data_IF_716290077745
#
_entry.id   IF_716290077745
#
_cell.length_a   1.000
_cell.length_b   1.000
_cell.length_c   1.000
_cell.angle_alpha   90.00
_cell.angle_beta   90.00
_cell.angle_gamma   90.00
#
_symmetry.space_group_name_H-M   'P 1'
#
loop_
_entity.id
_entity.type
_entity.pdbx_description
1 polymer ?
#
# COMPACT_ATOMS: atom_id res chain seq x y z
N UNK A 1 4.01 -15.42 -6.61
CA UNK A 1 3.34 -16.65 -6.40
C UNK A 1 4.42 -17.45 -7.32
N UNK A 2 3.43 -17.90 -8.11
CA UNK A 2 3.99 -18.87 -9.20
C UNK A 2 5.20 -18.64 -10.03
N UNK A 3 5.62 -17.54 -10.05
CA UNK A 3 7.10 -16.97 -10.64
C UNK A 3 8.36 -17.73 -9.66
N UNK A 4 8.01 -17.33 -8.29
CA UNK A 4 9.28 -17.68 -7.18
C UNK A 4 8.98 -19.26 -6.55
N UNK A 5 7.93 -19.86 -7.57
CA UNK A 5 7.78 -21.55 -7.25
C UNK A 5 8.81 -22.74 -8.49
N UNK A 6 9.08 -21.53 -9.49
CA UNK A 6 9.57 -22.12 -10.40
C UNK A 6 10.38 -21.85 -11.09
N UNK A 7 10.98 -20.46 -10.51
CA UNK A 7 13.06 -20.25 -11.31
C UNK A 7 13.60 -19.26 -10.08
N UNK A 8 14.69 -19.70 -10.27
CA UNK A 8 15.73 -19.41 -10.04
C UNK A 8 16.76 -17.93 -10.18
N UNK A 9 16.52 -17.16 -9.12
CA UNK A 9 17.27 -15.30 -9.97
C UNK A 9 18.53 -15.66 -9.25
N UNK A 10 18.87 -15.10 -10.67
CA UNK A 10 20.56 -14.76 -11.29
C UNK A 10 20.83 -13.99 -10.76
N UNK A 11 20.37 -12.44 -11.28
CA UNK A 11 20.54 -11.02 -11.26
C UNK A 11 19.39 -10.61 -11.17
N UNK A 12 19.23 -9.17 -11.09
CA UNK A 12 18.64 -8.05 -10.66
C UNK A 12 18.81 -6.68 -11.23
N UNK A 13 18.24 -6.25 -12.07
CA UNK A 13 18.79 -4.42 -12.20
C UNK A 13 17.79 -3.89 -12.12
N UNK A 14 17.99 -2.58 -11.05
CA UNK A 14 16.93 -1.75 -10.65
C UNK A 14 17.60 -0.51 -11.17
N UNK A 15 16.38 0.26 -12.14
CA UNK A 15 16.27 1.71 -12.10
C UNK A 15 15.88 2.26 -11.39
N UNK A 16 16.88 3.35 -10.56
CA UNK A 16 16.28 4.37 -9.52
C UNK A 16 15.95 5.63 -10.29
N UNK A 17 15.94 6.30 -11.12
CA UNK A 17 14.90 7.01 -11.85
C UNK A 17 13.95 6.55 -12.62
N UNK A 18 12.53 7.06 -11.96
CA UNK A 18 11.55 7.02 -12.98
C UNK A 18 11.67 7.78 -13.91
N UNK A 19 12.24 8.93 -14.35
CA UNK A 19 12.22 9.22 -15.36
C UNK A 19 13.02 9.40 -16.51
N UNK A 20 14.57 9.03 -16.00
CA UNK A 20 15.53 8.99 -16.58
C UNK A 20 15.19 7.16 -17.84
N UNK A 21 15.06 6.48 -17.75
CA UNK A 21 14.55 5.07 -18.23
C UNK A 21 13.22 5.14 -19.25
N UNK A 22 12.26 5.89 -19.61
CA UNK A 22 11.26 6.56 -20.38
C UNK A 22 11.44 8.07 -20.92
N UNK A 23 12.42 8.38 -20.79
CA UNK A 23 12.50 10.25 -21.25
C UNK A 23 11.73 10.42 -22.53
N UNK A 24 11.43 9.43 -23.57
CA UNK A 24 10.93 9.35 -24.86
C UNK A 24 9.57 9.21 -24.91
N UNK A 25 8.89 8.28 -23.26
CA UNK A 25 7.48 8.42 -23.58
C UNK A 25 6.94 8.78 -22.11
N UNK A 26 7.50 10.15 -22.12
CA UNK A 26 7.19 11.12 -20.36
C UNK A 26 6.19 9.80 -19.63
N UNK A 27 6.84 8.46 -19.84
CA UNK A 27 6.49 7.63 -18.57
C UNK A 27 7.17 7.56 -17.38
N UNK A 28 6.47 7.78 -16.40
CA UNK A 28 6.89 8.03 -14.84
C UNK A 28 6.70 6.37 -14.10
N UNK A 29 7.34 5.48 -14.70
CA UNK A 29 7.75 4.15 -14.11
C UNK A 29 8.72 3.94 -13.41
N UNK A 30 8.89 3.03 -12.21
CA UNK A 30 10.06 2.52 -11.77
C UNK A 30 10.41 0.83 -12.71
N UNK A 31 11.63 0.90 -12.97
CA UNK A 31 11.78 -0.53 -13.92
C UNK A 31 12.80 -1.78 -13.13
N UNK A 32 12.56 -2.81 -13.65
CA UNK A 32 13.23 -3.60 -12.61
C UNK A 32 13.91 -4.54 -13.78
N UNK A 33 14.92 -4.87 -14.09
CA UNK A 33 15.55 -6.11 -14.86
C UNK A 33 15.87 -7.32 -14.11
N UNK A 34 14.93 -8.72 -14.74
CA UNK A 34 15.82 -10.22 -14.08
C UNK A 34 15.79 -11.10 -15.29
N UNK A 35 17.22 -11.43 -14.88
CA UNK A 35 17.58 -12.80 -15.01
C UNK A 35 17.16 -13.89 -14.24
N UNK A 36 16.57 -14.70 -14.57
CA UNK A 36 16.14 -15.90 -14.15
C UNK A 36 16.12 -17.14 -14.63
N UNK A 37 16.21 -18.48 -13.86
CA UNK A 37 16.48 -19.95 -14.60
C UNK A 37 15.51 -20.89 -14.05
N UNK A 38 14.97 -21.73 -14.99
CA UNK A 38 13.97 -22.42 -14.65
C UNK A 38 14.27 -23.87 -13.67
N UNK A 39 14.69 -23.49 -12.09
CA UNK A 39 14.54 -24.23 -11.42
C UNK A 39 13.94 -23.99 -10.39
N UNK A 40 14.30 -25.10 -9.41
CA UNK A 40 13.89 -24.91 -7.94
C UNK A 40 14.92 -24.02 -7.65
N UNK A 41 14.62 -23.04 -6.18
CA UNK A 41 15.05 -21.93 -5.78
C UNK A 41 16.17 -22.29 -4.55
N UNK A 42 17.20 -22.39 -4.73
CA UNK A 42 18.73 -22.25 -3.78
C UNK A 42 18.53 -21.41 -3.04
N UNK A 43 18.18 -21.78 -1.46
CA UNK A 43 18.18 -20.94 -0.98
C UNK A 43 19.31 -20.06 -0.30
N UNK A 44 20.48 -20.79 -1.01
CA UNK A 44 21.99 -20.24 -0.43
C UNK A 44 22.97 -19.99 -1.78
N UNK A 45 22.16 -19.59 -2.78
CA UNK A 45 22.49 -19.02 -4.48
C UNK A 45 22.95 -17.59 -3.91
N UNK A 46 23.86 -17.21 -3.99
CA UNK A 46 24.12 -15.82 -4.66
C UNK A 46 23.15 -15.11 -5.65
N UNK A 47 22.43 -14.19 -5.52
CA UNK A 47 22.07 -13.14 -6.27
C UNK A 47 22.28 -11.76 -6.44
N UNK A 48 22.84 -11.64 -8.23
CA UNK A 48 24.00 -10.14 -7.92
C UNK A 48 22.67 -9.10 -8.21
N UNK A 49 22.27 -8.37 -7.12
CA UNK A 49 21.71 -6.77 -7.42
C UNK A 49 22.33 -6.19 -7.22
N UNK A 50 21.95 -5.35 -8.70
CA UNK A 50 22.82 -3.96 -9.25
C UNK A 50 21.58 -3.03 -9.04
N UNK A 51 21.62 -1.32 -9.39
CA UNK A 51 21.42 -0.74 -9.50
C UNK A 51 22.13 0.62 -10.00
N UNK A 52 21.26 1.33 -10.57
CA UNK A 52 21.44 2.69 -11.31
C UNK A 52 20.54 3.72 -11.93
N UNK A 53 21.27 5.07 -11.47
CA UNK A 53 20.11 6.21 -11.68
C UNK A 53 19.38 5.82 -12.91
N UNK A 54 19.60 5.76 -14.16
CA UNK A 54 19.11 5.67 -15.33
C UNK A 54 19.89 4.85 -16.45
N UNK A 55 19.83 4.75 -17.80
CA UNK A 55 20.16 4.27 -19.20
C UNK A 55 21.78 4.89 -18.78
N UNK A 56 22.46 6.03 -18.50
CA UNK A 56 23.92 6.76 -18.73
C UNK A 56 24.47 5.94 -17.88
N UNK A 57 24.09 5.38 -16.74
CA UNK A 57 25.50 5.31 -15.69
C UNK A 57 24.95 3.42 -15.75
N UNK A 58 24.23 3.07 -16.68
CA UNK A 58 24.05 1.49 -16.59
C UNK A 58 25.19 0.53 -16.82
N UNK A 59 26.58 1.16 -17.40
CA UNK A 59 26.80 0.47 -16.88
C UNK A 59 28.54 0.38 -15.85
N UNK A 60 28.30 1.46 -15.60
CA UNK A 60 28.95 1.28 -14.16
C UNK A 60 27.72 1.31 -12.90
N UNK A 61 27.20 0.73 -12.84
CA UNK A 61 26.02 0.37 -11.91
C UNK A 61 26.67 0.53 -10.18
N UNK A 62 26.31 0.72 -9.24
CA UNK A 62 26.05 -0.39 -7.75
C UNK A 62 25.88 -1.42 -7.74
N UNK A 63 26.73 -2.63 -7.54
CA UNK A 63 26.72 -3.79 -7.11
C UNK A 63 26.58 -4.54 -6.07
N UNK A 64 25.53 -5.43 -5.47
CA UNK A 64 25.78 -6.20 -4.06
C UNK A 64 25.14 -7.54 -4.23
N UNK A 65 25.94 -8.57 -3.49
CA UNK A 65 25.47 -9.83 -3.60
C UNK A 65 24.45 -10.04 -2.52
N UNK A 66 23.60 -11.15 -2.27
CA UNK A 66 22.79 -11.36 -1.44
C UNK A 66 22.44 -13.10 -2.28
N UNK A 67 22.38 -13.48 -0.83
CA UNK A 67 21.49 -15.18 -0.64
C UNK A 67 20.21 -15.06 -1.34
N UNK A 68 19.50 -15.46 -2.10
CA UNK A 68 17.94 -15.79 -2.56
C UNK A 68 17.00 -16.03 -0.83
N UNK A 69 17.22 -16.53 0.11
CA UNK A 69 17.01 -16.48 1.29
C UNK A 69 16.62 -15.09 1.84
N UNK A 70 17.55 -14.04 1.65
CA UNK A 70 17.73 -12.42 2.18
C UNK A 70 16.72 -12.08 1.22
N UNK A 71 16.61 -12.00 -0.15
CA UNK A 71 15.95 -11.60 -0.94
C UNK A 71 14.57 -11.65 -1.07
N UNK A 72 13.96 -13.22 -0.72
CA UNK A 72 12.75 -13.54 -0.73
C UNK A 72 12.49 -14.66 0.92
N UNK A 73 11.42 -14.04 1.05
CA UNK A 73 10.75 -15.48 2.16
C UNK A 73 10.12 -16.40 1.51
N UNK A 74 10.98 -17.54 1.80
CA UNK A 74 10.42 -18.36 0.96
C UNK A 74 8.95 -19.04 1.79
N UNK A 75 9.42 -18.79 3.18
CA UNK A 75 8.74 -19.18 4.02
C UNK A 75 7.01 -18.77 3.62
N UNK A 76 7.36 -17.85 3.31
CA UNK A 76 5.77 -16.88 3.10
C UNK A 76 5.21 -17.35 2.05
N UNK A 77 3.70 -18.06 2.33
CA UNK A 77 2.63 -17.62 0.87
C UNK A 77 2.87 -16.62 -0.22
N UNK A 78 3.15 -15.54 0.05
CA UNK A 78 3.14 -14.39 -0.83
C UNK A 78 4.42 -14.46 -1.10
N UNK A 79 5.55 -14.77 -0.80
CA UNK A 79 6.96 -14.84 -1.27
C UNK A 79 7.28 -13.22 -1.84
N UNK A 80 7.46 -12.24 -1.04
CA UNK A 80 7.49 -10.94 -1.57
C UNK A 80 9.06 -10.71 -1.48
N UNK A 81 9.45 -10.20 -2.62
CA UNK A 81 10.88 -9.60 -3.36
C UNK A 81 11.45 -8.36 -3.07
N UNK A 82 12.39 -8.53 -1.44
CA UNK A 82 12.84 -7.34 -1.59
C UNK A 82 14.25 -7.22 -1.76
N UNK A 83 14.50 -5.62 -2.69
CA UNK A 83 15.53 -5.59 -3.01
C UNK A 83 16.44 -4.39 -2.30
N UNK A 84 16.65 -4.44 -1.33
CA UNK A 84 17.66 -3.54 -0.84
C UNK A 84 18.72 -2.63 -1.52
N UNK A 85 18.94 -1.56 -1.56
CA UNK A 85 20.20 -0.59 -2.98
C UNK A 85 20.82 -0.72 -1.86
N UNK A 86 20.74 0.46 -1.11
CA UNK A 86 21.79 0.78 0.25
C UNK A 86 21.70 -0.12 1.85
N UNK A 87 22.76 0.46 2.09
CA UNK A 87 22.82 -0.10 3.30
C UNK A 87 21.87 -0.16 4.51
N UNK A 88 21.52 1.78 4.52
CA UNK A 88 20.35 1.54 5.05
C UNK A 88 18.75 0.86 5.26
N UNK A 89 18.56 0.18 4.24
CA UNK A 89 17.33 -0.57 3.64
C UNK A 89 18.10 -2.27 3.92
N UNK A 90 18.76 -2.19 3.68
CA UNK A 90 19.66 -3.61 4.09
C UNK A 90 19.46 -3.80 5.77
N UNK A 91 19.66 -2.84 6.51
CA UNK A 91 19.80 -2.53 7.85
C UNK A 91 18.24 -2.75 8.81
N UNK A 92 17.27 -2.03 7.42
CA UNK A 92 15.79 -2.22 8.07
C UNK A 92 15.39 -3.51 7.89
N UNK A 93 15.61 -3.99 6.74
CA UNK A 93 15.09 -5.75 6.52
C UNK A 93 15.65 -6.08 7.49
N UNK A 94 16.73 -6.46 7.80
CA UNK A 94 17.67 -6.94 8.96
C UNK A 94 17.01 -6.86 10.16
N UNK A 95 16.18 -5.74 10.67
CA UNK A 95 15.45 -5.42 11.51
C UNK A 95 14.22 -5.74 11.71
N UNK A 96 13.53 -5.86 10.37
CA UNK A 96 12.28 -6.33 10.05
C UNK A 96 12.16 -8.18 10.57
N UNK A 97 13.36 -8.56 10.23
CA UNK A 97 13.40 -9.86 9.76
C UNK A 97 13.20 -10.40 11.24
N UNK A 98 14.11 -10.23 12.50
CA UNK A 98 13.66 -9.62 13.71
C UNK A 98 12.30 -9.72 14.22
N UNK A 99 11.62 -9.48 13.97
CA UNK A 99 9.71 -9.81 14.75
C UNK A 99 9.38 -10.80 14.21
N UNK A 100 8.86 -11.32 15.40
CA UNK A 100 8.03 -12.63 15.63
C UNK A 100 7.13 -12.70 15.11
N UNK A 101 6.05 -11.82 15.32
CA UNK A 101 4.80 -11.61 15.10
C UNK A 101 4.59 -10.67 13.70
N UNK A 102 3.20 -10.93 12.96
CA UNK A 102 2.40 -10.06 12.15
C UNK A 102 1.44 -9.70 12.55
N UNK A 103 0.56 -8.78 11.99
CA UNK A 103 -0.72 -7.78 12.56
C UNK A 103 -1.48 -9.47 12.81
N UNK A 104 -2.00 -10.28 12.04
CA UNK A 104 -2.96 -11.43 12.00
C UNK A 104 -2.81 -12.07 13.91
N UNK A 105 -1.45 -11.66 14.28
CA UNK A 105 -1.10 -13.04 15.79
C UNK A 105 -1.88 -11.94 16.76
N UNK A 106 -2.17 -10.12 16.18
CA UNK A 106 -2.75 -9.83 17.28
C UNK A 106 -4.68 -9.09 16.82
N UNK A 107 -5.06 -10.49 15.83
CA UNK A 107 -6.47 -10.30 15.01
C UNK A 107 -6.63 -8.77 14.37
N UNK A 108 -5.21 -8.32 13.95
CA UNK A 108 -5.59 -7.28 13.12
C UNK A 108 -5.27 -7.66 11.56
N UNK A 109 -6.26 -7.28 10.49
CA UNK A 109 -5.93 -6.87 8.93
C UNK A 109 -5.97 -5.88 8.91
N UNK A 110 -5.52 -5.85 7.57
CA UNK A 110 -5.43 -4.75 6.45
C UNK A 110 -6.62 -5.11 5.24
N UNK A 111 -6.75 -4.23 4.79
CA UNK A 111 -7.84 -4.29 3.54
C UNK A 111 -7.86 -3.31 2.87
N UNK A 112 -8.26 -3.26 1.64
CA UNK A 112 -7.95 -2.02 0.61
C UNK A 112 -9.63 -1.46 0.61
N UNK A 113 -9.89 -0.18 0.61
CA UNK A 113 -10.96 0.51 0.60
C UNK A 113 -11.59 -0.12 -0.59
N UNK A 114 -13.56 -0.57 -0.09
CA UNK A 114 -13.82 -0.78 -1.27
C UNK A 114 -14.75 0.07 -2.45
N UNK A 115 -14.96 1.53 -2.10
CA UNK A 115 -15.09 2.08 -3.09
C UNK A 115 -13.66 2.31 -4.51
N UNK A 116 -14.42 1.87 -5.41
CA UNK A 116 -14.30 1.92 -6.49
C UNK A 116 -14.55 3.54 -7.16
N UNK A 117 -13.83 4.36 -7.19
CA UNK A 117 -14.73 5.73 -7.65
C UNK A 117 -15.46 6.41 -9.28
N UNK A 118 -14.99 5.51 -9.89
CA UNK A 118 -15.30 5.38 -11.51
C UNK A 118 -16.62 4.22 -11.50
N UNK A 119 -16.52 3.03 -10.73
CA UNK A 119 -17.74 2.24 -10.70
C UNK A 119 -18.90 2.76 -9.64
N UNK A 120 -18.69 3.73 -8.70
CA UNK A 120 -19.12 4.34 -7.79
C UNK A 120 -19.91 5.61 -7.52
N UNK A 121 -20.14 5.93 -8.91
CA UNK A 121 -20.62 7.18 -9.34
C UNK A 121 -21.81 7.60 -9.04
N UNK A 122 -22.83 6.71 -9.13
CA UNK A 122 -23.90 6.94 -8.92
C UNK A 122 -24.87 6.68 -7.47
N UNK A 123 -23.93 6.52 -6.80
CA UNK A 123 -23.96 6.35 -5.31
C UNK A 123 -23.67 7.68 -4.34
N UNK A 124 -22.40 8.72 -5.02
CA UNK A 124 -21.27 9.40 -4.41
C UNK A 124 -22.02 10.58 -4.92
N UNK A 125 -22.21 11.83 -3.67
CA UNK A 125 -22.94 13.12 -3.74
C UNK A 125 -22.07 14.03 -3.25
N UNK A 126 -22.39 15.42 -3.34
CA UNK A 126 -20.99 16.09 -2.51
C UNK A 126 -22.01 16.81 -1.38
N UNK A 127 -22.84 17.31 -0.98
CA UNK A 127 -23.51 17.74 -0.09
C UNK A 127 -25.00 16.86 0.45
N UNK A 128 -25.13 16.66 1.43
CA UNK A 128 -26.10 16.73 2.33
C UNK A 128 -27.79 17.10 1.59
N UNK A 129 -28.31 16.53 1.36
CA UNK A 129 -29.90 16.92 0.46
C UNK A 129 -30.65 16.79 1.57
N UNK A 130 -31.61 17.72 2.22
CA UNK A 130 -32.30 17.38 2.57
C UNK A 130 -33.49 16.63 2.13
N UNK A 131 -33.38 15.89 3.14
CA UNK A 131 -34.43 14.44 3.09
C UNK A 131 -34.00 13.18 3.29
N UNK A 132 -34.97 12.57 3.31
CA UNK A 132 -34.92 10.79 3.58
C UNK A 132 -33.92 10.11 3.24
N UNK A 133 -32.71 10.19 2.18
CA UNK A 133 -31.41 9.98 1.64
C UNK A 133 -30.85 9.64 2.92
N UNK A 134 -30.36 8.55 3.12
CA UNK A 134 -29.36 8.44 4.13
C UNK A 134 -28.06 8.45 3.83
N UNK A 135 -27.10 9.21 4.37
CA UNK A 135 -25.70 9.03 4.10
C UNK A 135 -24.75 8.81 4.74
N UNK A 136 -23.32 8.08 3.86
CA UNK A 136 -22.35 7.75 5.21
C UNK A 136 -21.05 8.78 4.27
N UNK A 137 -20.09 9.23 5.33
CA UNK A 137 -18.78 10.08 4.88
C UNK A 137 -18.38 8.93 3.97
N UNK A 138 -17.29 9.73 3.29
CA UNK A 138 -16.43 9.05 1.99
C UNK A 138 -15.23 9.54 2.04
N UNK A 139 -14.56 8.78 2.46
CA UNK A 139 -12.89 8.89 3.03
C UNK A 139 -11.96 8.85 1.47
N UNK A 140 -11.14 9.67 1.36
CA UNK A 140 -10.30 9.97 -0.32
C UNK A 140 -9.07 9.69 0.41
N UNK A 141 -7.90 9.36 -0.58
CA UNK A 141 -6.39 9.13 0.17
C UNK A 141 -6.43 10.84 0.37
N UNK A 142 -7.26 12.06 -0.44
CA UNK A 142 -6.58 13.28 -0.35
C UNK A 142 -7.07 13.71 1.53
N UNK A 143 -7.90 12.88 2.30
CA UNK A 143 -8.44 13.19 3.74
C UNK A 143 -7.44 12.60 4.44
N UNK A 144 -6.58 11.77 3.88
CA UNK A 144 -5.70 11.09 5.00
C UNK A 144 -4.16 11.70 4.86
N UNK A 145 -3.84 12.43 5.57
CA UNK A 145 -2.76 13.02 6.01
C UNK A 145 -1.61 12.39 6.91
N UNK A 146 -0.70 12.41 7.47
CA UNK A 146 0.02 11.97 8.39
C UNK A 146 -0.62 12.62 9.84
N UNK A 147 -1.01 11.25 10.67
CA UNK A 147 -1.37 11.65 12.06
C UNK A 147 -3.15 12.14 11.76
N UNK A 148 -3.43 12.79 10.29
CA UNK A 148 -4.39 13.80 10.67
C UNK A 148 -5.48 13.22 9.37
N UNK A 149 -7.07 13.03 10.03
CA UNK A 149 -7.66 12.76 9.00
C UNK A 149 -8.86 14.10 8.64
N UNK A 150 -8.65 14.97 7.92
CA UNK A 150 -9.16 15.81 7.30
C UNK A 150 -10.82 15.37 6.55
N UNK A 151 -11.59 15.74 7.25
CA UNK A 151 -13.40 15.42 7.16
C UNK A 151 -14.21 16.01 7.62
N UNK A 152 -14.98 16.94 7.06
CA UNK A 152 -15.26 16.86 5.33
C UNK A 152 -14.22 18.29 4.88
N UNK A 153 -13.26 17.84 3.48
CA UNK A 153 -12.83 18.40 3.05
C UNK A 153 -13.13 18.62 1.10
N UNK A 154 -13.49 20.03 1.03
CA UNK A 154 -13.48 20.51 -0.54
C UNK A 154 -12.62 19.59 -1.29
N UNK A 155 -12.91 18.94 -2.28
CA UNK A 155 -12.19 18.39 -3.27
C UNK A 155 -12.80 18.38 -4.55
N UNK A 156 -12.29 19.33 -5.80
CA UNK A 156 -12.47 19.18 -6.96
C UNK A 156 -13.21 17.76 -7.48
N UNK A 157 -14.50 18.12 -7.89
CA UNK A 157 -15.37 17.03 -8.29
C UNK A 157 -15.15 15.63 -7.93
N UNK A 158 -15.01 15.19 -6.23
CA UNK A 158 -14.97 14.30 -5.04
C UNK A 158 -16.16 14.67 -4.81
N UNK A 159 -17.35 14.04 -4.53
CA UNK A 159 -18.22 14.23 -3.16
C UNK A 159 -17.72 13.41 -2.21
N UNK A 160 -18.34 13.76 -1.22
CA UNK A 160 -17.89 13.56 0.01
C UNK A 160 -18.52 12.52 1.26
N UNK A 161 -19.85 12.36 0.58
CA UNK A 161 -19.99 11.22 0.88
C UNK A 161 -20.73 9.95 -0.28
N UNK A 162 -21.46 9.11 0.73
CA UNK A 162 -22.10 7.82 -0.13
C UNK A 162 -23.19 7.22 0.16
N UNK A 163 -24.36 7.27 -0.69
CA UNK A 163 -25.10 6.46 -0.45
C UNK A 163 -25.98 5.61 0.49
N UNK A 164 -26.67 5.38 1.77
CA UNK A 164 -26.60 3.85 2.05
C UNK A 164 -27.93 3.66 1.61
N UNK A 165 -27.41 2.36 0.63
CA UNK A 165 -29.12 1.87 -0.02
C UNK A 165 -28.49 0.34 -0.54
N UNK A 166 -28.83 -0.53 -0.80
CA UNK A 166 -29.02 -1.81 -0.95
C UNK A 166 -27.63 -2.08 -2.04
N UNK A 167 -28.01 -1.49 -3.58
CA UNK A 167 -27.09 -1.07 -4.09
C UNK A 167 -25.23 -1.05 -3.81
N UNK A 168 -25.07 -0.15 -2.60
CA UNK A 168 -24.00 0.37 -2.22
C UNK A 168 -23.59 -0.31 -1.00
N UNK A 169 -24.13 -0.96 -0.31
CA UNK A 169 -24.18 -2.06 1.08
C UNK A 169 -22.42 -2.54 0.67
N UNK A 170 -22.26 -3.47 -0.58
CA UNK A 170 -20.79 -3.45 -0.76
C UNK A 170 -19.77 -2.55 -0.53
N UNK A 171 -20.06 -1.41 -0.95
CA UNK A 171 -19.09 -0.26 -0.67
C UNK A 171 -19.23 0.44 0.87
N UNK A 172 -19.75 -0.17 1.85
CA UNK A 172 -19.74 0.67 2.99
C UNK A 172 -18.83 -0.54 4.11
N UNK A 173 -18.50 -0.03 4.75
CA UNK A 173 -17.83 -0.60 6.01
C UNK A 173 -18.69 -0.07 7.47
N UNK A 174 -18.42 -0.90 8.10
CA UNK A 174 -19.22 -0.63 9.26
C UNK A 174 -18.24 0.66 10.02
N UNK A 175 -19.11 1.77 10.92
CA UNK A 175 -18.50 2.84 11.41
C UNK A 175 -17.82 2.16 12.76
N UNK A 176 -16.18 1.59 12.42
CA UNK A 176 -15.43 1.48 13.54
C UNK A 176 -13.99 2.54 13.77
N UNK A 177 -13.53 1.94 14.72
CA UNK A 177 -12.02 2.73 14.65
C UNK A 177 -11.10 1.98 13.72
N UNK A 178 -10.51 2.84 12.92
CA UNK A 178 -9.44 2.48 11.94
C UNK A 178 -8.46 2.91 12.08
N UNK A 179 -7.50 3.03 11.40
CA UNK A 179 -5.93 3.40 10.79
C UNK A 179 -6.22 3.33 9.34
N UNK A 180 -6.29 4.33 9.12
CA UNK A 180 -6.56 4.89 7.48
C UNK A 180 -5.19 4.92 6.48
N UNK A 181 -4.60 3.98 5.94
CA UNK A 181 -3.51 4.63 5.33
C UNK A 181 -3.26 4.70 3.83
N UNK A 182 -2.86 5.85 3.39
CA UNK A 182 -2.47 5.99 1.92
C UNK A 182 -1.59 4.25 1.28
N UNK A 183 -2.47 3.96 -0.06
CA UNK A 183 -2.04 3.10 -0.38
C UNK A 183 -0.76 3.40 -1.84
N UNK A 184 -0.70 4.29 -2.15
CA UNK A 184 0.12 4.65 -3.20
C UNK A 184 1.21 5.95 -2.25
N UNK A 185 2.04 5.78 -2.33
CA UNK A 185 3.26 6.91 -2.34
C UNK A 185 4.29 6.77 -3.45
N UNK A 186 5.08 8.12 -3.73
CA UNK A 186 6.22 8.54 -4.73
C UNK A 186 7.23 8.96 -3.74
N UNK A 187 8.34 8.20 -4.56
CA UNK A 187 10.15 7.96 -4.42
C UNK A 187 10.21 9.95 -3.77
N UNK A 188 9.45 10.69 -4.23
CA UNK A 188 9.40 11.95 -4.12
C UNK A 188 8.64 12.57 -2.75
N UNK A 189 8.30 11.67 -2.29
CA UNK A 189 7.42 11.91 -1.39
C UNK A 189 8.00 11.98 0.54
N UNK A 190 8.07 12.79 0.60
CA UNK A 190 8.59 13.19 2.37
C UNK A 190 8.24 12.03 3.23
N UNK A 191 7.58 11.20 3.39
CA UNK A 191 7.16 10.18 4.34
C UNK A 191 5.97 9.10 2.98
N UNK A 192 7.19 7.85 3.09
CA UNK A 192 6.16 6.79 2.50
C UNK A 192 5.32 6.01 3.04
N UNK A 193 5.03 6.14 4.10
CA UNK A 193 3.96 5.56 5.02
C UNK A 193 3.08 7.15 5.46
N UNK A 194 1.76 7.26 4.90
CA UNK A 194 1.04 8.18 5.22
C UNK A 194 0.00 7.60 5.94
N UNK A 195 -0.36 7.74 7.01
CA UNK A 195 -1.36 7.29 7.78
C UNK A 195 -1.89 8.13 9.03
N UNK A 196 -3.52 7.78 9.24
CA UNK A 196 -4.46 8.69 9.83
C UNK A 196 -4.96 8.10 11.17
N UNK A 197 -5.16 8.22 12.00
CA UNK A 197 -6.41 6.94 13.30
C UNK A 197 -7.78 7.75 12.76
N UNK A 198 -8.92 6.79 12.85
CA UNK A 198 -9.97 7.17 12.61
C UNK A 198 -10.99 6.62 13.26
N UNK A 199 -11.55 7.37 14.21
CA UNK A 199 -12.46 6.62 15.92
C UNK A 199 -13.80 7.05 15.30
N UNK A 200 -14.26 5.85 15.64
CA UNK A 200 -15.82 5.83 15.24
C UNK A 200 -16.83 6.96 15.20
N UNK A 201 -16.43 7.47 16.37
CA UNK A 201 -17.30 8.73 17.14
C UNK A 201 -16.87 10.11 16.50
N UNK A 202 -15.69 10.29 15.72
CA UNK A 202 -15.95 11.33 14.62
C UNK A 202 -16.71 11.94 13.81
N UNK A 203 -17.77 11.00 13.64
CA UNK A 203 -18.73 10.86 12.83
C UNK A 203 -20.22 10.46 13.18
N UNK A 204 -21.14 10.86 13.03
CA UNK A 204 -22.74 10.41 13.32
C UNK A 204 -22.81 9.40 11.94
N UNK A 205 -22.94 8.39 11.76
CA UNK A 205 -23.07 7.07 10.87
C UNK A 205 -22.53 5.97 11.41
N UNK A 206 -23.51 4.72 11.14
CA UNK A 206 -23.31 3.61 10.85
C UNK A 206 -22.21 2.44 10.27
N UNK A 207 -22.19 3.86 9.11
CA UNK A 207 -20.75 3.31 8.53
C UNK A 207 -19.85 4.67 7.50
N UNK A 208 -19.10 4.38 6.90
CA UNK A 208 -17.99 5.15 6.15
C UNK A 208 -17.72 4.05 4.53
N UNK A 209 -17.17 4.94 3.68
CA UNK A 209 -17.46 4.63 2.55
C UNK A 209 -15.50 5.07 2.65
N UNK A 210 -14.35 4.36 2.13
CA UNK A 210 -13.29 4.51 1.97
C UNK A 210 -12.78 3.85 0.53
N UNK A 211 -12.09 4.85 0.23
CA UNK A 211 -11.59 4.65 -1.37
C UNK A 211 -10.74 3.63 -1.66
N UNK A 212 -10.64 3.13 -2.75
CA UNK A 212 -9.30 2.38 -2.93
C UNK A 212 -7.85 2.42 -2.87
N UNK A 213 -7.78 3.63 -3.04
CA UNK A 213 -6.67 4.05 -2.92
C UNK A 213 -6.03 4.37 -1.42
N UNK A 214 -6.71 3.90 -0.49
CA UNK A 214 -6.48 4.15 0.98
C UNK A 214 -7.05 2.58 1.20
N UNK A 215 -5.82 2.09 2.14
CA UNK A 215 -6.06 0.84 2.82
C UNK A 215 -6.64 1.17 4.49
N UNK A 216 -7.47 0.51 4.58
CA UNK A 216 -7.33 0.74 6.35
C UNK A 216 -7.27 -0.68 7.26
N UNK A 217 -6.11 -0.62 7.89
CA UNK A 217 -6.39 -1.11 9.66
C UNK A 217 -7.25 -1.61 10.33
N UNK A 218 -7.92 -2.66 10.92
CA UNK A 218 -9.17 -3.23 11.34
C UNK A 218 -8.58 -4.46 12.20
N UNK A 219 -9.49 -4.26 13.39
CA UNK A 219 -9.53 -5.68 13.98
C UNK A 219 -11.17 -6.02 13.89
N UNK A 220 -10.72 -7.12 13.12
CA UNK A 220 -11.90 -8.32 12.50
C UNK A 220 -13.08 -8.48 13.76
N UNK A 221 -13.05 -8.96 14.73
CA UNK A 221 -14.36 -8.70 15.68
C UNK A 221 -14.35 -7.50 17.03
N UNK A 222 -15.19 -6.51 17.48
CA UNK A 222 -14.70 -5.38 17.74
C UNK A 222 -14.22 -4.27 17.04
N UNK A 223 -13.69 -3.23 17.87
CA UNK A 223 -12.71 -1.95 17.55
C UNK A 223 -11.40 -2.29 17.74
N UNK A 224 -10.25 -1.70 17.18
CA UNK A 224 -9.07 -1.03 17.75
C UNK A 224 -9.63 -0.07 18.74
N UNK A 225 -8.59 -0.25 19.88
CA UNK A 225 -8.57 0.55 20.93
C UNK A 225 -7.81 1.73 20.75
N UNK A 226 -7.52 2.79 21.41
CA UNK A 226 -7.72 3.59 21.40
C UNK A 226 -5.74 4.03 21.22
N UNK A 227 -4.88 3.20 22.04
CA UNK A 227 -3.67 2.45 22.20
C UNK A 227 -3.39 2.30 20.04
N UNK A 228 -4.30 1.58 19.96
CA UNK A 228 -3.47 0.52 19.13
C UNK A 228 -3.62 1.26 17.67
N UNK A 229 -4.67 2.79 17.64
CA UNK A 229 -4.77 3.32 16.57
C UNK A 229 -4.19 4.52 16.75
N UNK A 230 -3.73 4.96 17.32
CA UNK A 230 -2.68 5.74 17.77
C UNK A 230 -1.01 5.97 17.69
N UNK A 231 -0.50 4.67 17.87
CA UNK A 231 0.73 3.82 18.53
C UNK A 231 1.20 3.21 16.78
#
# INVERSE_FOLDING_TARGET
ELFFNTVQIDKIHLFNSRKDTFNRDSVLQETVIIKAIREEINPNKNVLVSSSIGIKDIFEPTIKYFNSSELIDLNSKEKILHLPTSDKEESILNLVSTWQNVLTDFDIKISTGPVVSFRALEFIQNNYENGTVFLAPLFWLHNVNKMILEWPKQLKEKGQFIRIENGSKSLLLPNKNYILLRRFSTKDDKSRLIAAPYFCNYVKSDFVGVENKVNYIYRKDGHLDRNEVVG
#
